data_IF_633702822706
#
_entry.id   IF_633702822706
#
_cell.length_a   1.000
_cell.length_b   1.000
_cell.length_c   1.000
_cell.angle_alpha   90.00
_cell.angle_beta   90.00
_cell.angle_gamma   90.00
#
_symmetry.space_group_name_H-M   'P 1'
#
loop_
_entity.id
_entity.type
_entity.pdbx_description
1 polymer ?
2 polymer ?
3 polymer ?
#
# COMPACT_ATOMS: atom_id res chain seq x y z
CA UNK A 1 38.66 -34.93 -2.21
CA UNK A 2 38.87 -31.14 -1.66
CA UNK A 3 37.03 -29.70 -4.68
CA UNK A 4 35.67 -33.20 -5.38
CA UNK A 5 34.00 -33.18 -1.96
CA UNK A 6 31.66 -30.17 -2.12
CA UNK A 7 29.52 -32.06 -4.64
CA UNK A 8 28.81 -34.72 -2.00
CA UNK A 9 27.65 -32.23 0.64
CA UNK A 10 25.70 -30.33 -2.03
CA UNK A 11 23.44 -33.18 -3.14
CA UNK A 12 23.02 -34.50 0.41
CA UNK A 13 21.50 -31.19 1.54
CA UNK A 14 19.08 -30.73 -1.36
CA UNK A 15 18.52 -34.47 -1.02
CA UNK A 16 16.75 -34.00 2.29
CA UNK A 17 14.14 -31.96 0.38
CA UNK A 18 12.86 -35.24 -0.94
CA UNK A 19 12.89 -36.67 2.62
CA UNK A 20 11.62 -35.53 6.08
CA UNK A 21 9.28 -32.58 5.51
CA UNK A 22 6.43 -34.48 3.85
CA UNK A 23 6.07 -38.01 5.32
CA UNK A 24 2.29 -38.04 5.87
CA UNK A 25 0.78 -40.17 8.63
CA UNK A 26 -2.61 -39.02 9.97
CA UNK A 27 -3.82 -37.28 13.11
CA UNK A 28 -2.90 -38.27 16.64
CA UNK A 29 -5.05 -39.79 19.40
CA UNK A 30 -8.07 -38.27 21.22
CA UNK A 31 -8.71 -36.46 17.98
CA UNK A 32 -10.14 -37.66 14.69
CA UNK A 33 -10.75 -41.27 13.66
CA UNK A 34 -8.47 -41.65 10.62
CA UNK A 35 -10.51 -42.45 7.49
CA UNK A 36 -10.72 -45.23 4.87
CA UNK A 37 -13.77 -46.97 3.44
CA UNK A 38 -13.61 -47.09 -0.36
CA UNK A 39 -14.37 -43.51 -1.45
CA UNK A 40 -13.60 -42.33 2.11
CA UNK A 41 -10.39 -40.31 2.60
CA UNK A 42 -10.24 -36.69 3.92
CA UNK A 43 -13.21 -34.46 4.82
CA UNK A 44 -13.79 -31.93 2.08
CA UNK A 45 -15.77 -29.12 3.75
CA UNK A 46 -14.75 -25.81 2.14
CA UNK A 47 -11.27 -24.72 3.21
CA UNK A 48 -8.03 -26.23 2.03
CA UNK A 49 -6.11 -29.13 3.44
CA UNK A 50 -4.22 -31.51 1.20
CA UNK A 51 -0.75 -32.69 2.18
CA UNK A 52 -0.69 -33.92 5.81
CA UNK A 53 2.51 -33.66 7.94
CA UNK A 54 3.50 -33.53 11.64
CA UNK A 55 4.05 -30.08 13.12
CA UNK A 56 6.77 -31.30 15.46
CA UNK A 57 8.81 -32.51 12.50
CA UNK A 58 8.23 -29.22 10.66
CA UNK A 59 11.22 -27.76 12.52
CA UNK A 60 13.47 -30.72 11.73
CA UNK A 61 14.33 -30.27 8.04
CA UNK A 62 17.32 -27.98 8.52
CA UNK A 63 17.59 -28.48 12.29
CA UNK A 64 19.17 -31.80 11.30
CA UNK A 65 21.19 -30.50 8.33
CA UNK A 66 23.52 -28.34 10.42
CA UNK A 67 24.38 -31.43 12.48
CA UNK A 68 25.54 -33.47 9.47
CA UNK A 69 27.45 -30.66 7.73
CA UNK A 70 29.57 -30.07 10.84
CA UNK A 71 32.81 -30.71 8.97
CA UNK A 72 33.14 -29.20 5.50
CA UNK A 73 34.97 -25.88 5.65
CA UNK A 74 36.00 -25.76 9.32
CA UNK A 75 37.73 -29.02 10.22
CA UNK A 76 41.45 -28.43 9.69
CA UNK A 77 43.31 -29.35 12.91
CA UNK B 1 -8.70 -18.38 -1.53
CA UNK B 2 -5.76 -16.97 -3.53
CA UNK B 3 -2.33 -18.16 -2.43
CA UNK B 4 -2.76 -20.36 0.67
CA UNK B 5 -0.04 -23.02 1.32
CA UNK B 6 0.42 -25.99 -1.00
CA UNK B 7 3.77 -25.88 -2.80
CA UNK B 8 6.93 -27.04 -0.98
CA UNK B 9 6.10 -28.24 2.53
CA UNK B 10 3.09 -27.43 4.75
CA UNK B 11 -0.51 -28.51 5.37
CA UNK B 12 -3.66 -27.12 7.01
CA UNK B 13 -5.70 -28.36 9.95
CA UNK B 14 -8.82 -30.45 9.50
CA UNK B 15 -10.43 -29.94 12.88
CA UNK B 16 -9.40 -30.44 16.53
CA UNK B 17 -7.93 -27.57 18.54
CA UNK B 18 -7.75 -26.83 22.27
CA UNK B 19 -6.49 -23.80 24.22
CA UNK B 20 -4.90 -26.09 26.83
CA UNK B 21 -1.85 -27.37 24.92
CA UNK B 22 -1.90 -24.20 22.79
CA UNK B 23 -0.11 -22.05 25.39
CA UNK B 24 2.58 -24.74 25.68
CA UNK B 25 3.65 -24.59 22.01
CA UNK B 26 3.86 -20.80 21.62
CA UNK B 27 6.87 -20.45 23.95
CA UNK B 28 8.67 -23.44 22.43
CA UNK B 29 8.85 -21.87 18.96
CA UNK B 30 11.42 -19.30 20.10
CA UNK B 31 13.88 -22.13 20.80
CA UNK B 32 14.54 -22.47 17.05
CA UNK B 33 14.22 -18.95 15.60
CA UNK B 34 17.62 -17.65 16.72
CA UNK B 35 18.98 -21.02 17.87
CA UNK B 36 18.94 -22.14 14.25
CA UNK B 37 21.19 -19.26 13.19
CA UNK B 38 23.75 -20.32 15.81
CA UNK B 39 25.32 -22.50 13.11
CA UNK B 40 25.14 -11.78 7.75
CA UNK B 41 21.73 -13.36 7.09
CA UNK B 42 19.92 -11.43 9.85
CA UNK B 43 20.60 -7.95 8.61
CA UNK B 44 18.73 -4.72 8.82
CA UNK B 45 15.68 -6.92 8.41
CA UNK B 46 15.13 -10.66 7.74
CA UNK B 47 16.83 -10.39 4.25
CA UNK B 48 14.02 -9.19 1.93
CA UNK B 49 10.99 -8.89 4.25
CA UNK B 50 11.71 -5.26 5.25
CA UNK B 51 11.76 -3.22 2.05
CA UNK B 52 8.29 -4.71 1.68
CA UNK B 53 7.23 -4.42 5.33
CA UNK B 54 7.45 -0.65 4.88
CA UNK B 55 4.69 -1.16 2.27
CA UNK B 56 2.39 -3.81 3.82
CA UNK B 57 2.56 -3.57 7.63
CA UNK B 58 1.61 0.11 7.75
CA UNK B 59 -0.46 -0.26 4.57
CA UNK B 60 -2.85 -2.86 6.00
CA UNK B 61 -4.24 -0.51 8.68
CA UNK B 62 -6.99 1.13 6.68
CA UNK B 63 -9.57 1.60 9.50
CA UNK B 64 -12.86 1.74 7.50
CA UNK B 65 -14.23 -1.37 5.74
CA UNK B 66 -12.08 -0.98 2.62
CA UNK B 67 -10.66 -3.77 0.42
CA UNK B 68 -11.46 -7.49 0.26
CA UNK B 69 -9.58 -8.19 3.50
CA UNK B 70 -11.90 -7.44 6.45
CA UNK B 71 -9.19 -6.72 9.06
CA UNK B 72 -10.93 -7.74 12.30
CA UNK B 73 -12.37 -11.18 12.99
CA UNK B 74 -11.48 -14.69 11.87
CA UNK B 75 -13.86 -14.62 8.91
CA UNK B 76 -11.57 -12.46 6.82
CA UNK B 77 -8.08 -11.75 8.12
CA UNK B 78 -6.91 -15.26 7.17
CA UNK B 79 -6.17 -13.93 3.67
CA UNK B 80 -3.48 -11.31 4.33
CA UNK B 81 -0.38 -13.33 5.28
CA UNK B 82 -1.15 -16.52 3.34
CA UNK B 83 -1.13 -14.43 0.18
CA UNK B 84 2.32 -12.79 0.15
CA UNK B 85 4.41 -15.58 1.75
CA UNK B 86 4.61 -17.61 -1.48
CA UNK B 87 5.69 -14.38 -3.16
CA UNK B 88 8.47 -13.75 -0.62
CA UNK B 89 9.94 -17.13 -1.49
CA UNK B 90 10.88 -15.68 -4.89
CA UNK B 91 12.04 -12.41 -3.20
CA UNK B 92 15.18 -14.21 -2.10
CA UNK B 93 16.75 -14.44 -5.64
CA UNK B 94 16.26 -10.68 -5.98
CA UNK B 95 17.32 -9.08 -2.69
CA UNK B 96 20.50 -11.19 -2.27
CA UNK B 97 22.67 -9.35 -4.84
CA UNK B 98 22.38 -6.24 -2.62
CA UNK B 99 25.46 -7.47 -0.73
CA UNK B 100 27.54 -7.07 -3.89
CA UNK B 101 26.78 -3.44 -4.80
CA UNK B 102 28.56 -1.92 -1.83
CA UNK B 103 31.25 -4.68 -1.86
CA UNK B 104 31.81 -6.14 -5.40
CA UNK B 105 34.65 -8.26 -3.90
CA UNK B 106 36.73 -6.36 -1.31
CA UNK B 107 37.76 -8.68 1.61
CA UNK B 108 40.21 -10.33 -0.76
CA UNK B 109 41.75 -7.26 -2.44
CA UNK B 110 43.24 -7.08 -5.97
CA UNK B 111 40.80 -9.59 -7.47
CA UNK B 112 41.86 -11.56 -10.53
CA UNK B 113 39.00 -13.94 -11.44
CA UNK B 114 39.26 -13.37 -15.21
CA UNK B 115 38.14 -16.89 -16.25
CA UNK B 116 34.48 -17.54 -15.22
CA UNK B 117 33.07 -20.89 -14.12
CA UNK B 118 31.84 -22.14 -10.77
CA UNK B 119 31.93 -21.46 -7.01
CA UNK B 120 29.79 -18.75 -5.45
CA UNK B 121 28.57 -15.95 -7.71
CA UNK B 122 25.48 -17.70 -9.00
CA UNK B 123 25.80 -20.75 -6.71
CA UNK B 124 25.87 -18.67 -3.53
CA UNK B 125 22.14 -18.07 -4.09
CA UNK B 126 21.56 -21.77 -3.32
CA UNK B 127 23.02 -22.64 0.09
CA UNK B 128 22.09 -19.29 1.66
CA UNK B 129 18.50 -19.20 0.41
CA UNK B 130 17.46 -22.64 1.71
CA UNK B 131 18.44 -21.58 5.23
CA UNK B 132 16.52 -18.31 5.39
CA UNK B 133 13.54 -19.94 3.65
CA UNK B 134 12.95 -22.22 6.63
CA UNK B 135 12.55 -19.04 8.69
CA UNK B 136 9.66 -18.08 6.39
CA UNK B 137 7.68 -21.10 7.61
CA UNK B 138 8.62 -20.55 11.26
CA UNK B 139 6.20 -17.62 11.29
CA UNK B 140 3.19 -19.66 10.12
CA UNK B 141 4.16 -22.43 12.55
CA UNK B 142 2.59 -20.33 15.33
CA UNK B 143 -0.49 -18.88 13.60
CA UNK B 144 -2.93 -21.81 13.85
CA UNK B 145 -1.18 -23.60 16.72
CA UNK B 146 -0.32 -21.05 19.39
CA UNK B 147 -1.14 -17.48 20.43
CA UNK B 148 0.51 -14.54 18.68
CA UNK B 149 0.49 -12.13 15.75
CA UNK B 150 3.02 -14.28 13.91
CA UNK B 151 4.99 -11.52 12.20
CA UNK B 152 5.35 -9.55 15.44
CA UNK B 153 6.99 -12.36 17.43
CA UNK B 154 10.15 -12.04 15.33
CA UNK B 155 10.34 -8.23 15.11
CA UNK B 156 10.02 -8.31 18.90
CA UNK B 157 12.59 -11.10 19.34
CA UNK B 158 15.65 -9.32 17.98
CA UNK B 159 14.89 -5.99 19.68
CA UNK B 160 14.32 -7.23 23.24
CA UNK B 161 17.87 -8.62 23.03
CA UNK B 162 19.04 -5.02 23.31
CA UNK B 163 18.87 -5.40 27.07
CA UNK B 164 20.11 -8.74 28.47
CA UNK B 165 23.10 -9.39 26.14
CA UNK B 166 23.86 -5.67 25.88
CA UNK B 167 25.07 -5.68 29.50
CA UNK B 168 26.55 -9.12 30.23
CA UNK B 169 29.80 -9.58 28.28
CA UNK B 170 32.70 -7.16 27.73
CA UNK B 171 30.65 -3.97 28.05
CA UNK B 172 29.80 -3.01 31.61
CA UNK B 173 32.69 -0.74 32.64
CA UNK B 174 31.71 -0.83 36.31
CA UNK B 175 34.34 -3.30 37.59
CA UNK B 176 36.91 -0.70 38.56
CA UNK B 177 35.65 1.98 40.90
CA UNK B 178 38.59 3.57 42.78
CA UNK B 179 37.66 7.23 42.19
CA UNK B 180 33.88 6.52 41.88
CA UNK B 181 32.53 8.40 38.86
CA UNK B 182 28.90 9.58 38.83
CA UNK B 183 28.49 9.02 35.09
CA UNK B 184 29.23 5.29 35.04
CA UNK B 185 27.45 4.29 38.24
CA UNK B 186 24.42 6.33 37.15
CA UNK B 187 22.36 3.24 36.30
CA UNK B 188 23.57 1.35 39.40
CA UNK B 189 21.80 3.77 41.75
CA UNK B 190 18.66 4.00 39.58
CA UNK B 191 16.91 1.48 37.27
CA UNK B 192 13.92 1.10 39.61
CA UNK B 193 14.11 4.84 40.28
CA UNK B 194 12.87 5.65 36.77
CA UNK B 195 10.44 2.73 36.38
CA UNK B 196 8.57 4.17 39.36
CA UNK B 197 7.32 6.99 37.11
CA UNK B 198 6.79 5.22 33.77
CA UNK B 199 4.21 2.79 35.17
CA UNK B 200 2.29 5.71 36.69
CA UNK B 201 1.18 6.46 33.14
CA UNK B 202 0.35 2.79 32.51
CA UNK B 203 -2.37 3.05 35.18
CA UNK B 204 -4.36 5.02 32.59
CA UNK B 205 -6.52 2.06 31.57
CA UNK B 206 -9.30 2.59 34.12
CA UNK B 207 -12.90 1.33 34.10
CA UNK B 208 -15.84 3.74 33.88
CA UNK B 209 -17.65 2.10 36.81
CA UNK B 210 -21.34 2.73 36.14
CA UNK B 211 -23.39 3.39 39.28
CA UNK B 212 -26.45 1.22 38.57
CA UNK B 213 -29.09 2.19 41.13
CA UNK B 214 -31.31 -0.90 41.39
CA UNK B 215 -29.78 -3.74 43.42
CA UNK B 216 -27.13 -1.75 45.34
CA UNK B 217 -23.65 -3.36 45.20
CA UNK B 218 -22.67 -6.87 44.12
CA UNK B 219 -19.67 -8.72 42.68
CA UNK B 220 -19.25 -10.20 39.18
CA UNK B 221 -21.34 -13.13 37.91
CA UNK B 222 -23.62 -13.65 34.88
CA UNK B 223 -26.54 -11.48 36.00
CA UNK B 224 -24.43 -8.42 35.11
CA UNK B 225 -24.09 -7.19 38.69
CA UNK B 226 -21.29 -4.92 37.46
CA UNK B 227 -19.44 -6.52 34.51
CA UNK B 228 -16.71 -3.85 34.46
CA UNK B 229 -15.89 -2.44 31.02
CA UNK B 230 -12.16 -1.67 30.53
CA UNK B 231 -12.53 1.42 28.34
CA UNK B 232 -9.38 3.49 27.76
CA UNK B 233 -10.00 7.12 28.77
CA UNK B 234 -6.82 8.28 27.00
CA UNK B 235 -8.75 8.33 23.71
CA UNK B 236 -5.44 7.71 21.91
CA UNK B 237 -4.85 4.22 23.31
CA UNK B 238 -1.64 2.39 24.20
CA UNK B 239 -0.65 1.92 20.54
CA UNK B 240 -0.01 5.51 19.36
CA UNK B 241 3.21 5.78 21.40
CA UNK B 242 4.64 2.62 19.80
CA UNK B 243 4.92 4.07 16.30
CA UNK B 244 5.41 7.66 17.53
CA UNK B 245 9.21 7.86 17.73
CA UNK B 246 9.46 7.84 13.91
CA UNK B 247 9.11 11.63 14.26
CA UNK B 248 11.82 12.57 16.81
CA UNK B 249 14.01 9.52 17.51
CA UNK B 250 14.89 8.83 13.86
CA UNK B 251 15.88 12.36 12.72
CA UNK B 252 19.03 12.02 14.86
CA UNK B 253 21.69 10.57 12.55
CA UNK B 254 19.58 11.12 9.41
CA UNK B 255 20.74 14.75 9.51
CA UNK B 256 24.32 13.70 8.73
CA UNK B 257 23.31 11.74 5.62
CA UNK B 258 21.53 14.81 4.22
CA UNK B 259 24.31 17.39 4.28
CA UNK B 260 27.45 15.49 5.21
CA UNK B 261 28.00 14.18 1.70
CA UNK B 262 27.36 17.06 -0.69
CA UNK B 263 25.46 19.45 1.57
CA UNK B 264 26.90 22.09 3.90
CA UNK B 265 28.95 21.66 7.09
CA UNK B 266 27.80 24.10 9.81
CA UNK B 267 27.42 22.34 13.19
CA UNK B 268 23.83 22.26 14.50
CA UNK B 269 20.92 23.51 12.37
CA UNK B 270 18.04 25.64 13.72
CA UNK B 271 18.49 25.32 17.49
CA UNK B 272 22.02 26.66 17.92
CA UNK B 273 21.70 30.29 19.05
CA UNK B 274 19.60 29.35 22.09
CA UNK B 275 21.37 28.84 25.43
CA UNK B 276 18.42 27.84 27.67
CA UNK B 277 17.55 24.64 25.82
CA UNK B 278 15.44 22.91 28.49
CA UNK B 279 12.50 25.36 28.15
CA UNK B 280 12.90 26.08 24.41
CA UNK B 281 13.24 22.96 22.23
CA UNK B 282 10.67 21.17 24.39
CA UNK B 283 8.02 23.59 23.12
CA UNK B 284 9.07 22.80 19.55
CA UNK B 285 8.04 19.14 19.75
CA UNK B 286 4.96 19.89 21.87
CA UNK B 287 2.84 20.80 18.84
CA UNK B 288 4.95 18.77 16.38
CA UNK B 289 3.85 15.33 17.57
CA UNK B 290 0.25 16.58 17.63
CA UNK B 291 0.33 16.02 13.86
CA UNK B 292 1.02 12.29 14.21
CA UNK B 293 -1.52 12.06 17.03
CA UNK B 294 -4.26 13.46 14.79
CA UNK B 295 -3.08 10.96 12.17
CA UNK B 296 -4.63 8.25 14.34
CA UNK B 297 -7.89 10.25 14.34
CA UNK B 298 -8.86 7.79 11.59
CA UNK B 299 -9.11 4.96 14.13
CA UNK B 300 -8.66 6.45 17.63
CA UNK B 301 -10.11 3.69 19.87
CA UNK B 302 -12.94 3.42 17.31
CA UNK B 303 -15.39 6.11 18.53
CA UNK B 304 -18.53 4.87 16.75
CA UNK B 305 -17.74 1.14 17.06
CA UNK B 306 -17.05 1.01 20.81
CA UNK B 307 -20.73 1.14 21.79
CA UNK B 308 -21.83 -1.68 19.45
CA UNK B 309 -19.17 -3.82 21.22
CA UNK B 310 -21.89 -4.72 23.75
CA UNK B 311 -24.99 -5.55 21.71
CA UNK B 312 -23.84 -8.31 19.37
CA UNK B 313 -23.78 -11.67 21.14
CA UNK B 314 -25.22 -15.18 20.82
CA UNK B 315 -26.23 -14.94 24.46
CA UNK B 316 -27.90 -11.51 24.12
CA UNK B 317 -31.25 -11.94 25.92
CA UNK B 318 -33.72 -12.99 23.15
CA UNK B 319 -37.48 -12.62 23.19
CA UNK B 320 -37.64 -10.40 26.27
CA UNK B 321 -36.66 -7.39 24.11
CA UNK B 322 -34.41 -4.68 25.67
CA UNK B 323 -36.27 -1.63 24.40
CA UNK B 324 -32.92 0.15 24.22
CA UNK B 325 -32.69 -0.18 20.42
CA UNK B 326 -29.18 1.24 19.78
CA UNK B 327 -27.20 4.10 21.37
CA UNK B 328 -29.24 4.22 24.58
CA UNK B 329 -27.06 5.39 27.46
CA UNK B 330 -23.74 3.75 26.56
CA UNK B 331 -22.39 6.36 24.14
CA UNK B 332 -22.18 9.66 26.06
CA UNK B 333 -19.15 9.45 28.36
CA UNK B 334 -16.84 9.51 25.34
CA UNK B 335 -18.74 12.38 23.66
CA UNK B 336 -17.00 15.09 25.69
CA UNK B 337 -13.53 13.87 24.70
CA UNK B 338 -13.20 14.86 21.02
CA UNK B 339 -11.28 18.13 20.52
CA UNK B 340 -10.76 18.92 24.21
CA UNK B 341 -10.08 15.27 25.02
CA UNK B 342 -7.44 14.33 22.46
CA UNK B 343 -5.02 17.23 23.02
CA UNK B 344 -4.54 17.55 26.79
CA UNK B 345 -3.75 13.84 27.17
CA UNK B 346 -0.53 13.74 25.13
CA UNK B 347 0.42 17.25 26.29
CA UNK B 348 0.50 16.30 29.98
CA UNK B 349 2.16 12.95 29.20
CA UNK B 350 4.98 14.44 27.11
CA UNK B 351 6.75 15.96 30.12
CA UNK B 352 7.61 12.81 32.10
CA UNK B 353 9.06 11.12 29.00
CA UNK B 354 11.20 14.16 28.14
CA UNK B 355 13.19 13.44 31.31
CA UNK B 356 15.32 10.81 29.54
CA UNK B 357 17.57 12.47 26.93
CA UNK B 358 18.77 15.03 29.50
CA UNK B 359 19.16 12.36 32.20
CA UNK B 360 21.02 9.61 30.29
CA UNK B 361 20.19 6.45 32.25
CA UNK B 362 20.98 3.66 29.70
CA UNK B 363 24.36 2.99 28.11
CA UNK B 364 23.42 1.81 24.61
CA UNK B 365 19.99 3.39 23.99
CA UNK B 366 19.54 6.71 25.75
CA UNK B 367 15.96 6.73 26.96
CA UNK B 368 13.47 5.67 24.27
CA UNK B 369 14.03 2.01 23.32
CA UNK B 370 13.75 0.58 26.84
CA UNK B 371 10.38 2.33 26.76
CA UNK B 372 9.10 0.70 23.55
CA UNK B 373 10.02 -2.84 24.63
CA UNK B 374 7.24 -3.00 27.23
CA UNK B 375 4.53 -1.26 25.20
CA UNK B 376 4.75 -3.83 22.36
CA UNK B 377 3.96 -6.78 24.62
CA UNK B 378 0.81 -4.97 25.87
CA UNK B 379 -1.16 -6.14 22.83
CA UNK B 380 0.11 -9.68 23.45
CA UNK B 381 -0.77 -9.11 27.14
CA UNK B 382 -4.37 -7.96 26.68
CA UNK B 383 -5.27 -10.67 24.14
CA UNK B 384 -5.33 -13.37 26.84
CA UNK B 385 -7.93 -12.43 29.49
CA UNK B 386 -10.36 -11.85 26.62
CA UNK B 387 -10.18 -15.56 25.70
CA UNK B 388 -11.43 -17.08 28.97
CA UNK B 389 -14.39 -15.18 30.44
CA UNK B 390 -17.49 -16.27 28.52
CA UNK B 391 -15.25 -17.81 25.85
CA UNK B 392 -14.04 -21.11 27.35
CA UNK B 393 -17.55 -22.62 27.32
CA UNK B 394 -19.59 -23.92 24.35
CA UNK B 395 -18.68 -23.38 20.68
CA UNK B 396 -19.48 -19.73 19.89
CA UNK B 397 -18.16 -16.14 19.68
CA UNK B 398 -16.30 -16.34 16.35
CA UNK B 399 -16.63 -13.06 14.43
CA UNK B 400 -18.62 -11.61 17.34
CA UNK C 1 -17.55 31.86 6.95
CA UNK C 2 -14.71 29.70 5.58
CA UNK C 3 -13.48 32.27 3.04
CA UNK C 4 -13.41 35.23 5.43
CA UNK C 5 -10.60 34.03 7.71
CA UNK C 6 -8.14 33.57 4.82
CA UNK C 7 -8.45 37.24 3.81
CA UNK C 8 -8.01 38.51 7.38
CA UNK C 9 -4.57 36.87 7.46
CA UNK C 10 -3.46 39.06 4.55
CA UNK C 11 -4.92 42.17 6.22
CA UNK C 12 -2.31 41.94 8.99
CA UNK C 13 0.52 40.91 6.65
CA UNK C 14 0.09 43.86 4.27
CA UNK C 15 0.27 46.35 7.15
CA UNK C 16 3.10 44.44 8.83
CA UNK C 17 5.52 44.62 5.91
CA UNK C 18 5.00 48.39 5.80
CA UNK C 19 7.38 48.69 8.77
CA UNK C 20 10.74 47.60 7.32
CA UNK C 21 11.14 46.98 3.59
CA UNK C 22 13.94 48.74 1.67
CA UNK C 23 16.61 48.69 4.39
CA UNK C 24 18.34 45.28 4.24
CA UNK C 25 20.01 43.40 7.12
CA UNK C 26 17.25 41.57 9.08
CA UNK C 27 17.00 40.70 12.79
CA UNK C 28 15.37 43.51 14.78
CA UNK C 29 12.68 43.80 17.46
CA UNK C 30 10.15 46.03 19.27
CA UNK C 31 8.53 46.95 15.94
CA UNK C 32 7.43 44.04 13.74
CA UNK C 33 7.25 41.66 16.72
CA UNK C 34 3.96 43.33 17.69
CA UNK C 35 2.35 42.02 14.48
CA UNK C 36 3.79 38.53 15.00
CA UNK C 37 2.03 38.31 18.37
CA UNK C 38 -1.33 39.16 16.79
CA UNK C 39 -1.26 35.90 14.81
CA UNK C 40 -2.53 34.14 17.93
CA UNK C 41 -5.52 36.26 18.89
CA UNK C 42 -7.53 36.75 15.70
CA UNK C 43 -6.31 34.06 13.29
CA UNK C 44 -7.14 31.28 15.74
CA UNK C 45 -10.61 32.33 16.90
CA UNK C 46 -12.19 32.36 13.42
CA UNK C 47 -15.46 34.21 12.71
CA UNK C 48 -17.28 30.89 13.21
CA UNK C 49 -15.75 27.39 13.18
CA UNK C 50 -19.20 25.81 13.51
CA UNK C 51 -19.13 24.35 17.05
CA UNK C 52 -21.67 26.40 19.03
CA UNK C 53 -20.74 30.13 19.29
CA UNK C 54 -17.37 31.57 17.96
CA UNK C 55 -14.19 31.19 20.10
CA UNK C 56 -14.11 34.38 22.28
CA UNK C 57 -14.57 32.52 25.67
CA UNK C 58 -11.93 31.23 28.13
CA UNK C 59 -10.15 27.95 27.19
CA UNK C 60 -8.55 26.91 30.47
CA UNK C 61 -11.58 26.64 32.78
CA UNK C 62 -13.46 23.77 31.14
CA UNK C 63 -10.34 21.58 31.13
CA UNK C 64 -10.95 20.34 34.69
CA UNK C 65 -14.58 19.71 33.75
CA UNK C 66 -13.63 16.84 31.44
CA UNK C 67 -11.45 15.19 34.09
CA UNK C 68 -14.21 15.11 36.72
CA UNK C 69 -15.50 11.51 37.10
CA UNK C 70 -11.97 10.43 38.11
CA UNK C 71 -11.56 8.72 41.50
CA UNK C 72 -8.75 9.22 44.03
CA UNK C 73 -6.92 5.88 44.29
CA UNK C 74 -7.41 2.22 43.41
CA UNK C 75 -4.92 -0.43 44.59
CA UNK C 76 -7.78 -2.91 44.19
CA UNK C 77 -7.33 -3.83 40.45
CA UNK C 78 -3.55 -3.60 40.72
CA UNK C 79 -3.18 -7.17 42.12
CA UNK C 80 -4.58 -8.34 38.75
CA UNK C 81 -3.24 -6.53 35.61
CA UNK C 82 0.21 -6.16 37.21
CA UNK C 83 1.19 -9.53 38.65
CA UNK C 84 1.78 -11.57 35.48
CA UNK C 85 5.01 -9.65 34.84
CA UNK C 86 6.98 -11.44 37.58
CA UNK C 87 6.21 -14.51 35.45
CA UNK C 88 5.74 -14.03 31.68
CA UNK C 89 8.50 -11.39 31.63
CA UNK C 90 11.21 -13.58 33.17
CA UNK C 91 10.40 -16.45 30.78
CA UNK C 92 11.00 -14.62 27.49
CA UNK C 93 14.17 -13.06 28.91
CA UNK C 94 15.01 -16.45 30.39
CA UNK C 95 15.50 -17.90 26.91
CA UNK C 96 17.85 -15.18 25.66
CA UNK C 97 20.55 -15.33 28.31
CA UNK C 98 20.64 -18.86 29.73
CA UNK C 99 20.89 -20.29 26.20
CA UNK C 100 21.97 -17.62 23.69
CA UNK C 101 24.46 -15.87 25.99
CA UNK C 102 25.68 -19.41 26.73
CA UNK C 103 26.35 -20.67 23.19
CA UNK C 104 28.99 -18.06 22.32
CA UNK C 105 30.64 -18.89 25.65
CA UNK C 106 31.07 -22.56 24.70
CA UNK C 107 32.11 -22.33 21.04
CA UNK C 108 34.75 -19.65 21.54
CA UNK C 109 37.18 -21.07 24.08
CA UNK C 110 37.87 -24.33 22.21
CA UNK C 111 40.01 -24.43 19.04
CA UNK D 1 8.56 42.56 -11.69
CA UNK D 2 8.94 38.98 -10.41
CA UNK D 3 8.59 38.07 -6.71
CA UNK D 4 6.73 41.35 -6.16
CA UNK D 5 3.91 40.42 -8.55
CA UNK D 6 3.24 36.67 -8.25
CA UNK D 7 2.40 36.96 -4.55
CA UNK D 8 -0.17 39.63 -5.45
CA UNK D 9 -1.90 37.48 -8.08
CA UNK D 10 -1.97 34.45 -5.78
CA UNK D 11 -4.49 36.31 -3.59
CA UNK D 12 -6.40 38.62 -5.95
CA UNK D 13 -7.75 35.53 -7.73
CA UNK D 14 -9.72 34.09 -4.80
CA UNK D 15 -11.30 37.50 -4.29
CA UNK D 16 -13.60 36.62 -7.19
CA UNK D 17 -14.18 32.84 -7.15
CA UNK D 18 -15.01 32.70 -3.44
CA UNK D 19 -18.08 34.87 -4.05
CA UNK D 20 -20.10 32.85 -6.57
CA UNK D 21 -20.96 30.12 -4.05
CA UNK D 22 -23.63 31.90 -1.99
CA UNK D 23 -26.14 33.16 -4.57
CA UNK D 24 -28.03 29.82 -4.61
CA UNK D 25 -30.64 28.74 -7.15
CA UNK D 26 -32.04 25.20 -7.19
CA UNK D 27 -34.72 23.79 -4.90
CA UNK D 28 -34.72 20.09 -5.84
CA UNK D 29 -36.40 19.00 -9.07
CA UNK D 30 -36.47 15.46 -7.67
CA UNK D 31 -39.06 13.09 -9.10
CA UNK D 32 -40.02 12.03 -5.57
CA UNK D 33 -39.77 15.39 -3.76
CA UNK D 34 -38.22 15.91 -0.31
CA UNK D 35 -41.00 17.87 1.36
CA UNK D 36 -41.15 18.62 5.09
CA UNK D 37 -42.95 17.04 8.03
CA UNK D 38 -42.20 19.85 10.47
CA UNK D 39 -39.43 22.32 9.56
CA UNK D 40 -37.50 22.99 12.78
CA UNK D 41 -33.80 23.82 12.32
CA UNK D 42 -31.74 20.61 12.74
CA UNK D 43 -31.48 17.52 14.95
CA UNK D 44 -29.34 18.85 17.79
CA UNK D 45 -25.75 20.10 18.10
CA UNK D 46 -24.58 19.04 14.61
CA UNK D 47 -22.22 20.31 11.89
CA UNK D 48 -22.27 22.71 8.92
CA UNK D 49 -25.12 22.55 6.42
CA UNK D 50 -24.45 23.05 2.71
CA UNK D 51 -26.13 25.02 -0.10
CA UNK D 52 -26.91 24.04 -3.71
CA UNK D 53 -26.27 26.54 -6.55
CA UNK D 54 -27.37 26.31 -10.20
CA UNK D 55 -25.13 25.09 -13.05
CA UNK D 56 -25.38 28.40 -14.95
CA UNK D 57 -23.54 29.99 -12.01
CA UNK D 58 -20.41 27.82 -12.33
CA UNK D 59 -19.31 29.02 -15.78
CA UNK D 60 -20.11 32.63 -14.83
CA UNK D 61 -16.61 33.09 -13.40
CA UNK D 62 -14.66 30.52 -15.44
CA UNK D 63 -15.14 32.59 -18.61
CA UNK D 64 -14.21 35.70 -16.61
CA UNK D 65 -10.92 34.68 -14.97
CA UNK D 66 -9.30 34.42 -18.43
CA UNK D 67 -9.00 38.21 -18.69
CA UNK D 68 -7.22 38.73 -15.36
CA UNK D 69 -4.33 36.36 -16.05
CA UNK D 70 -3.79 37.81 -19.53
CA UNK D 71 -4.22 41.35 -18.22
CA UNK D 72 -0.69 41.27 -16.81
CA UNK D 73 1.44 40.10 -19.74
CA UNK D 74 0.21 41.32 -23.14
CA UNK D 75 0.90 45.04 -23.64
CA UNK D 76 4.71 44.72 -23.38
CA UNK D 77 6.30 47.02 -20.77
CA UNK E 1 -11.07 22.36 11.02
CA UNK E 2 -11.10 24.96 8.21
CA UNK E 3 -7.71 25.96 6.75
CA UNK E 4 -7.80 24.02 3.47
CA UNK E 5 -10.94 25.19 1.61
CA UNK E 6 -9.78 28.81 1.65
CA UNK E 7 -8.52 28.92 -1.94
CA UNK E 8 -10.49 28.57 -5.22
CA UNK E 9 -13.54 26.57 -4.09
CA UNK E 10 -17.14 25.92 -5.20
CA UNK E 11 -18.31 22.89 -3.17
CA UNK E 12 -20.77 20.21 -4.38
CA UNK E 13 -24.29 20.77 -5.77
CA UNK E 14 -27.55 19.25 -4.54
CA UNK E 15 -29.46 17.55 -7.34
CA UNK E 16 -29.45 14.72 -9.89
CA UNK E 17 -31.29 15.64 -13.10
CA UNK E 18 -31.61 13.39 -16.16
CA UNK E 19 -29.38 11.22 -18.37
CA UNK E 20 -30.36 13.12 -21.53
CA UNK E 21 -28.72 16.30 -20.16
CA UNK E 22 -25.70 14.95 -18.29
CA UNK E 23 -24.24 13.18 -21.32
CA UNK E 24 -24.24 16.61 -22.99
CA UNK E 25 -21.21 18.09 -21.21
CA UNK E 26 -19.38 14.77 -21.61
CA UNK E 27 -19.11 15.52 -25.33
CA UNK E 28 -18.35 19.23 -25.20
CA UNK E 29 -15.52 20.04 -22.79
CA UNK E 30 -12.47 18.28 -24.23
CA UNK E 31 -12.46 20.47 -27.34
CA UNK E 32 -10.41 23.21 -25.66
CA UNK E 33 -7.99 20.55 -24.38
CA UNK E 34 -6.26 20.27 -27.77
CA UNK E 35 -5.90 24.07 -27.94
CA UNK E 36 -2.66 23.55 -26.03
CA UNK E 37 -0.53 24.08 -29.13
CA UNK E 38 -2.48 26.62 -31.21
CA UNK E 39 -2.90 29.72 -29.02
CA UNK E 40 5.33 28.28 -25.91
CA UNK E 41 3.48 27.74 -22.60
CA UNK E 42 2.87 24.04 -23.34
CA UNK E 43 6.38 22.70 -22.72
CA UNK E 44 5.08 20.98 -19.59
CA UNK E 45 2.71 18.27 -20.80
CA UNK E 46 0.68 17.95 -17.58
CA UNK E 47 4.04 17.41 -15.85
CA UNK E 48 3.68 19.73 -12.80
CA UNK E 49 0.58 17.79 -11.73
CA UNK E 50 2.19 14.34 -11.94
CA UNK E 51 5.09 15.48 -9.72
CA UNK E 52 2.86 15.72 -6.65
CA UNK E 53 0.63 12.95 -8.00
CA UNK E 54 3.65 10.62 -8.25
CA UNK E 55 3.78 10.65 -4.45
CA UNK E 56 0.23 9.31 -4.70
CA UNK E 57 1.27 6.98 -7.54
CA UNK E 58 3.32 5.09 -4.95
CA UNK E 59 0.99 5.71 -2.00
CA UNK E 60 -2.45 4.93 -3.44
CA UNK E 61 -2.07 2.88 -6.64
CA UNK E 62 -1.01 -0.09 -4.50
CA UNK E 63 -4.21 -1.01 -2.66
CA UNK E 64 -5.32 -1.45 0.12
CA UNK E 65 -4.66 2.17 1.11
CA UNK E 66 -2.52 3.09 4.09
CA UNK E 67 -4.15 6.54 4.15
CA UNK E 68 -7.97 6.41 3.91
CA UNK E 69 -9.68 6.07 0.53
CA UNK E 70 -13.21 5.11 -0.49
CA UNK E 71 -12.79 5.78 -4.22
CA UNK E 72 -16.35 5.59 -5.61
CA UNK E 73 -19.70 6.51 -4.11
CA UNK E 74 -21.25 9.97 -3.73
CA UNK E 75 -18.98 10.88 -0.78
CA UNK E 76 -15.75 9.38 -2.15
CA UNK E 77 -14.63 12.35 -4.25
CA UNK E 78 -14.25 15.19 -1.74
CA UNK E 79 -11.72 14.91 1.09
CA UNK E 80 -9.29 12.70 -0.81
CA UNK E 81 -9.24 15.02 -3.84
CA UNK E 82 -8.35 17.87 -1.46
CA UNK E 83 -5.12 16.15 -0.35
CA UNK E 84 -3.18 17.06 -3.50
CA UNK E 85 -5.20 20.21 -4.26
CA UNK E 86 -2.80 22.18 -2.04
CA UNK E 87 0.16 20.15 -3.31
CA UNK E 88 0.54 21.40 -6.89
CA UNK E 89 -0.53 24.86 -5.71
CA UNK E 90 2.94 25.27 -4.18
CA UNK E 91 5.02 22.63 -5.97
CA UNK E 92 4.32 24.10 -9.43
CA UNK E 93 6.30 27.20 -8.44
CA UNK E 94 9.39 25.05 -7.89
CA UNK E 95 8.63 22.62 -10.73
CA UNK E 96 7.96 24.74 -13.83
CA UNK E 97 11.20 26.66 -13.29
CA UNK E 98 13.08 23.42 -13.93
CA UNK E 99 11.65 23.00 -17.43
CA UNK E 100 12.07 26.75 -18.00
CA UNK E 101 15.82 27.43 -17.93
CA UNK E 102 16.58 23.72 -17.53
CA UNK E 103 19.50 21.67 -18.85
CA UNK E 104 22.92 23.43 -19.27
CA UNK E 105 24.08 23.98 -22.83
CA UNK E 106 22.90 20.84 -24.63
CA UNK E 107 19.53 22.14 -25.91
CA UNK E 108 19.51 24.37 -29.00
CA UNK E 109 23.28 24.66 -29.57
CA UNK E 110 25.00 27.26 -31.78
CA UNK E 111 23.22 30.52 -31.03
CA UNK E 112 20.30 31.79 -33.08
CA UNK E 113 19.15 34.24 -30.38
CA UNK E 114 22.69 35.61 -29.99
CA UNK E 115 21.54 36.38 -26.42
CA UNK E 116 21.13 34.48 -23.02
CA UNK E 117 18.44 35.41 -20.48
CA UNK E 118 18.02 37.17 -17.06
CA UNK E 119 15.97 39.79 -18.89
CA UNK E 120 12.61 38.43 -19.81
CA UNK E 121 11.59 34.89 -18.80
CA UNK E 122 11.13 35.54 -15.04
CA UNK E 123 7.82 37.17 -15.90
CA UNK E 124 7.24 34.13 -18.13
CA UNK E 125 7.44 31.64 -15.24
CA UNK E 126 4.34 33.09 -13.55
CA UNK E 127 2.49 32.49 -16.84
CA UNK E 128 3.59 28.84 -16.75
CA UNK E 129 2.16 28.34 -13.26
CA UNK E 130 -1.15 30.09 -13.98
CA UNK E 131 -1.15 28.24 -17.30
CA UNK E 132 -0.96 24.56 -16.35
CA UNK E 133 -3.26 25.51 -13.47
CA UNK E 134 -6.94 26.29 -14.10
CA UNK E 135 -6.72 23.28 -16.43
CA UNK E 136 -6.99 20.80 -13.56
CA UNK E 137 -10.34 22.42 -12.77
CA UNK E 138 -11.51 20.69 -15.95
CA UNK E 139 -10.91 17.28 -14.40
CA UNK E 140 -13.07 18.20 -11.42
CA UNK E 141 -16.27 19.71 -12.86
CA UNK E 142 -16.86 16.98 -15.45
CA UNK E 143 -16.07 14.43 -12.73
CA UNK E 144 -18.68 15.20 -10.06
CA UNK E 145 -21.21 16.44 -12.63
CA UNK E 146 -21.26 13.89 -15.46
CA UNK E 147 -19.32 10.66 -15.97
CA UNK E 148 -16.88 9.12 -13.50
CA UNK E 149 -13.13 9.76 -13.50
CA UNK E 150 -12.04 13.04 -15.07
CA UNK E 151 -8.29 12.78 -14.45
CA UNK E 152 -7.55 10.31 -17.27
CA UNK E 153 -9.34 12.63 -19.70
CA UNK E 154 -6.37 14.95 -19.09
CA UNK E 155 -3.41 12.58 -18.64
CA UNK E 156 -4.26 9.49 -20.71
CA UNK E 157 -5.61 11.88 -23.36
CA UNK E 158 -2.04 12.09 -24.65
CA UNK E 159 -2.03 8.56 -26.08
CA UNK E 160 -5.44 9.03 -27.74
CA UNK E 161 -3.87 11.29 -30.38
CA UNK E 162 -1.77 8.36 -31.59
CA UNK E 163 -4.48 7.40 -34.09
CA UNK E 164 -5.74 10.59 -35.85
CA UNK E 165 -3.96 11.86 -39.05
CA UNK E 166 -0.85 9.70 -38.72
CA UNK E 167 -1.67 6.52 -40.64
CA UNK E 168 -3.54 8.86 -42.99
CA UNK E 169 -1.27 11.88 -42.51
CA UNK E 170 -0.25 14.34 -45.26
CA UNK E 171 3.50 14.49 -44.67
CA UNK E 172 4.55 10.87 -44.08
CA UNK E 173 5.94 9.58 -47.35
CA UNK E 174 4.04 6.33 -47.88
CA UNK E 175 2.91 6.83 -51.48
CA UNK E 176 5.78 7.31 -53.94
CA UNK E 177 9.18 6.09 -52.74
CA UNK E 178 10.61 4.09 -55.59
CA UNK E 179 13.68 2.83 -53.70
CA UNK E 180 12.98 1.41 -50.27
CA UNK E 181 15.92 1.33 -47.93
CA UNK E 182 16.78 -1.12 -45.15
CA UNK E 183 16.49 1.45 -42.34
CA UNK E 184 13.22 2.87 -43.70
CA UNK E 185 11.47 -0.52 -43.94
CA UNK E 186 12.24 -1.59 -40.38
CA UNK E 187 10.80 0.46 -37.50
CA UNK E 188 7.95 1.61 -39.77
CA UNK E 189 6.16 -1.36 -41.33
CA UNK E 190 5.71 -2.69 -37.78
CA UNK E 191 2.00 -1.86 -37.49
CA UNK E 192 -1.24 -3.85 -37.97
CA UNK E 193 1.14 -6.83 -37.83
CA UNK E 194 2.27 -6.50 -34.21
CA UNK E 195 -0.77 -4.39 -33.28
CA UNK E 196 -2.99 -7.33 -34.27
CA UNK E 197 -0.67 -9.84 -32.59
CA UNK E 198 -1.57 -8.38 -29.19
CA UNK E 199 -5.22 -9.15 -29.97
CA UNK E 200 -4.20 -12.78 -30.53
CA UNK E 201 -3.47 -12.97 -26.79
CA UNK E 202 -6.66 -11.02 -26.05
CA UNK E 203 -9.06 -13.49 -27.70
CA UNK E 204 -9.31 -17.22 -27.05
CA UNK E 205 -10.82 -16.91 -23.57
CA UNK E 206 -12.30 -13.40 -23.29
CA UNK E 207 -16.09 -13.40 -22.71
CA UNK E 208 -17.49 -16.87 -23.44
CA UNK E 209 -21.11 -16.62 -24.62
CA UNK E 210 -22.39 -20.00 -23.39
CA UNK E 211 -25.70 -21.28 -24.80
CA UNK E 212 -28.46 -20.11 -22.43
CA UNK E 213 -31.59 -20.18 -24.60
CA UNK E 214 -34.16 -18.97 -22.07
CA UNK E 215 -37.90 -19.38 -22.82
CA UNK E 216 -37.52 -19.89 -26.61
CA UNK E 217 -39.06 -17.55 -29.19
CA UNK E 218 -40.39 -14.47 -27.41
CA UNK E 219 -42.74 -11.80 -28.78
CA UNK E 220 -41.69 -8.44 -27.27
CA UNK E 221 -42.38 -9.09 -23.60
CA UNK E 222 -41.28 -6.89 -20.72
CA UNK E 223 -39.20 -9.84 -19.38
CA UNK E 224 -35.85 -11.29 -20.54
CA UNK E 225 -34.18 -10.28 -23.81
CA UNK E 226 -30.70 -11.62 -24.64
CA UNK E 227 -27.51 -11.53 -22.54
CA UNK E 228 -24.08 -12.09 -24.10
CA UNK E 229 -22.69 -12.71 -20.60
CA UNK E 230 -20.55 -9.51 -20.39
CA UNK E 231 -19.13 -11.08 -17.18
CA UNK E 232 -15.88 -12.41 -18.70
CA UNK E 233 -14.22 -15.66 -17.68
CA UNK E 234 -10.71 -14.29 -17.20
CA UNK E 235 -11.64 -12.70 -13.88
CA UNK E 236 -9.16 -9.79 -14.20
CA UNK E 237 -7.99 -8.35 -17.57
CA UNK E 238 -4.69 -6.92 -18.84
CA UNK E 239 -4.83 -4.67 -15.81
CA UNK E 240 -1.93 -6.14 -13.77
CA UNK E 241 0.72 -4.50 -15.97
CA UNK E 242 1.97 -1.09 -14.87
CA UNK E 243 4.51 -1.51 -12.05
CA UNK E 244 6.75 -3.15 -14.67
CA UNK E 245 7.39 0.24 -16.28
CA UNK E 246 7.26 3.00 -13.64
CA UNK E 247 8.86 0.95 -10.85
CA UNK E 248 11.61 -0.47 -13.05
CA UNK E 249 12.83 3.09 -13.68
CA UNK E 250 12.42 3.72 -9.94
CA UNK E 251 16.00 2.54 -9.21
CA UNK E 252 17.03 5.07 -11.87
CA UNK E 253 15.32 8.06 -10.24
CA UNK E 254 16.96 7.25 -6.90
CA UNK E 255 20.43 6.42 -8.24
CA UNK E 256 21.73 9.90 -7.42
CA UNK E 257 20.53 9.34 -3.84
CA UNK E 258 23.48 6.96 -3.42
CA UNK E 259 25.95 7.74 -6.21
CA UNK E 260 28.70 8.29 -3.64
CA UNK E 261 30.67 5.17 -4.32
CA UNK E 262 31.80 4.93 -7.90
CA UNK E 263 30.33 6.33 -11.13
CA UNK E 264 29.21 9.87 -12.00
CA UNK E 265 26.18 9.01 -14.21
CA UNK E 266 26.22 5.36 -15.32
CA UNK E 267 24.96 3.50 -18.50
CA UNK E 268 28.17 3.31 -20.59
CA UNK E 269 29.92 0.65 -18.54
CA UNK E 270 28.42 -2.51 -17.11
CA UNK E 271 24.83 -1.98 -18.48
CA UNK E 272 26.61 -2.07 -21.91
CA UNK E 273 26.90 -5.89 -21.68
CA UNK E 274 23.27 -6.56 -22.71
CA UNK E 275 23.91 -6.78 -26.49
CA UNK E 276 26.53 -9.64 -26.25
CA UNK E 277 25.52 -11.48 -23.05
CA UNK E 278 22.96 -14.17 -23.74
CA UNK E 279 23.71 -16.90 -21.14
CA UNK E 280 24.06 -14.23 -18.47
CA UNK E 281 20.71 -12.48 -18.12
CA UNK E 282 18.50 -15.07 -19.86
CA UNK E 283 17.10 -16.41 -16.58
CA UNK E 284 18.22 -13.47 -14.43
CA UNK E 285 15.93 -10.93 -16.11
CA UNK E 286 13.25 -13.60 -16.57
CA UNK E 287 13.33 -13.69 -12.78
CA UNK E 288 13.76 -9.88 -12.57
CA UNK E 289 10.28 -9.33 -14.09
CA UNK E 290 8.67 -11.79 -11.64
CA UNK E 291 8.48 -9.18 -8.92
CA UNK E 292 6.85 -6.16 -10.50
CA UNK E 293 4.04 -8.36 -11.79
CA UNK E 294 4.28 -10.47 -8.62
CA UNK E 295 3.78 -7.54 -6.24
CA UNK E 296 0.57 -6.46 -7.97
CA UNK E 297 -1.35 -9.61 -7.07
CA UNK E 298 -1.64 -8.40 -3.44
CA UNK E 299 -3.57 -5.23 -4.29
CA UNK E 300 -7.32 -5.56 -5.12
CA UNK E 301 -7.72 -8.61 -7.32
CA UNK E 302 -11.26 -9.35 -8.31
CA UNK E 303 -13.05 -12.13 -6.26
CA UNK E 304 -14.84 -11.71 -2.86
CA UNK E 305 -18.05 -9.77 -3.64
CA UNK E 306 -19.13 -8.70 -7.11
CA UNK E 307 -22.58 -10.29 -7.49
CA UNK E 308 -25.52 -8.96 -9.59
CA UNK E 309 -25.16 -8.61 -13.37
CA UNK E 310 -27.07 -11.45 -15.02
CA UNK E 311 -30.03 -10.62 -12.73
CA UNK E 312 -30.27 -6.86 -13.34
CA UNK E 313 -33.16 -7.21 -15.81
CA UNK E 314 -36.51 -8.96 -15.69
CA UNK E 315 -35.48 -12.32 -14.45
CA UNK E 316 -36.18 -12.66 -10.74
CA UNK E 317 -38.91 -14.97 -9.56
CA UNK E 318 -42.45 -13.94 -8.30
CA UNK E 319 -42.88 -16.26 -5.30
CA UNK E 320 -41.58 -19.67 -5.97
CA UNK E 321 -37.81 -20.20 -5.38
CA UNK E 322 -35.87 -22.40 -7.77
CA UNK E 323 -32.42 -22.55 -6.04
CA UNK E 324 -30.97 -19.34 -4.55
CA UNK E 325 -32.47 -16.23 -6.01
CA UNK E 326 -29.02 -14.54 -5.47
CA UNK E 327 -26.78 -15.60 -8.41
CA UNK E 328 -24.74 -18.49 -6.90
CA UNK E 329 -24.70 -20.36 -10.21
CA UNK E 330 -21.20 -19.08 -10.96
CA UNK E 331 -19.63 -19.00 -7.46
CA UNK E 332 -19.10 -22.76 -7.67
CA UNK E 333 -16.45 -22.05 -10.39
CA UNK E 334 -14.81 -18.59 -10.07
CA UNK E 335 -13.13 -18.06 -6.67
CA UNK E 336 -12.87 -21.60 -5.35
CA UNK E 337 -11.86 -22.74 -8.84
CA UNK E 338 -9.53 -19.84 -9.64
CA UNK E 339 -6.27 -21.57 -8.71
CA UNK E 340 -4.76 -21.46 -12.23
CA UNK E 341 -5.79 -17.86 -13.02
CA UNK E 342 -2.19 -16.62 -12.96
CA UNK E 343 0.15 -19.60 -12.69
CA UNK E 344 1.14 -19.85 -16.37
CA UNK E 345 -1.64 -17.79 -18.03
CA UNK E 346 0.05 -14.48 -17.20
CA UNK E 347 3.42 -16.00 -18.06
CA UNK E 348 2.42 -16.45 -21.70
CA UNK E 349 0.94 -12.94 -21.60
CA UNK E 350 4.19 -11.36 -20.39
CA UNK E 351 6.15 -13.16 -23.12
CA UNK E 352 5.25 -10.72 -25.96
CA UNK E 353 6.12 -7.90 -23.55
CA UNK E 354 9.80 -8.82 -23.78
CA UNK E 355 10.25 -8.96 -27.56
CA UNK E 356 10.22 -5.15 -27.67
CA UNK E 357 13.95 -4.33 -27.77
CA UNK E 358 14.45 -6.62 -30.78
CA UNK E 359 11.62 -5.38 -33.01
CA UNK E 360 11.90 -1.65 -32.34
CA UNK E 361 8.63 0.20 -33.00
CA UNK E 362 8.22 3.55 -34.88
CA UNK E 363 9.13 7.06 -33.68
CA UNK E 364 8.07 8.71 -30.41
CA UNK E 365 6.95 5.42 -28.84
CA UNK E 366 9.38 4.65 -26.03
CA UNK E 367 8.93 0.90 -26.38
CA UNK E 368 6.36 0.55 -23.61
CA UNK E 369 3.90 2.61 -25.66
CA UNK E 370 2.63 -0.40 -27.62
CA UNK E 371 0.75 -3.06 -25.64
CA UNK E 372 -1.21 -0.80 -23.30
CA UNK E 373 -1.97 1.64 -26.15
CA UNK E 374 -4.00 -0.88 -28.17
CA UNK E 375 -5.88 -2.12 -25.08
CA UNK E 376 -6.76 0.96 -22.98
CA UNK E 377 -9.06 2.24 -25.73
CA UNK E 378 -11.93 0.01 -24.57
CA UNK E 379 -11.42 1.04 -20.94
CA UNK E 380 -13.11 4.33 -21.83
CA UNK E 381 -16.06 2.32 -23.16
CA UNK E 382 -16.73 0.92 -19.66
CA UNK E 383 -17.70 4.41 -18.42
CA UNK E 384 -19.95 4.76 -21.47
CA UNK E 385 -21.83 1.49 -20.86
CA UNK E 386 -22.25 1.20 -17.08
CA UNK E 387 -23.53 4.75 -16.57
CA UNK E 388 -26.14 4.23 -19.29
CA UNK E 389 -28.80 1.87 -17.92
CA UNK E 390 -29.10 2.27 -14.14
CA UNK E 391 -27.22 4.74 -11.90
CA UNK E 392 -30.58 6.50 -11.36
CA UNK E 393 -32.68 3.71 -9.85
CA UNK E 394 -31.67 1.61 -6.83
CA UNK E 395 -28.06 2.85 -6.66
CA UNK E 396 -26.64 0.54 -3.97
CA UNK E 397 -23.22 -0.93 -3.01
CA UNK E 398 -20.04 0.87 -4.18
CA UNK E 399 -17.09 0.11 -1.89
CA UNK E 400 -14.06 -1.84 -3.17
CA UNK F 1 3.14 -40.88 -5.88
CA UNK F 2 4.14 -37.25 -5.18
CA UNK F 3 7.25 -38.87 -3.65
CA UNK F 4 8.43 -39.28 -7.26
CA UNK F 5 7.57 -35.99 -9.06
CA UNK F 6 9.19 -33.58 -6.58
CA UNK F 7 12.14 -35.94 -6.26
CA UNK F 8 12.54 -36.25 -10.05
CA UNK F 9 13.88 -32.71 -10.50
CA UNK F 10 16.48 -33.50 -7.81
CA UNK F 11 17.09 -37.12 -8.87
CA UNK F 12 18.50 -35.88 -12.19
CA UNK F 13 21.75 -34.90 -10.43
CA UNK F 14 22.23 -38.24 -8.67
CA UNK F 15 23.18 -39.78 -12.02
CA UNK F 16 23.79 -36.59 -14.01
CA UNK F 17 26.75 -35.12 -12.13
CA UNK F 18 28.34 -38.59 -12.21
CA UNK F 19 29.64 -37.78 -15.70
CA UNK F 20 32.32 -35.27 -16.73
CA UNK F 21 32.07 -32.04 -14.72
CA UNK F 22 35.84 -31.44 -14.58
CA UNK F 23 35.54 -29.68 -17.95
CA UNK F 24 33.79 -26.56 -16.59
CA UNK F 25 33.42 -23.27 -18.45
CA UNK F 26 31.57 -24.20 -21.66
CA UNK F 27 29.65 -27.49 -21.49
CA UNK F 28 30.09 -30.08 -24.25
CA UNK F 29 26.41 -31.04 -23.90
CA UNK F 30 24.69 -33.91 -25.75
CA UNK F 31 25.32 -36.13 -22.70
CA UNK F 32 23.17 -34.15 -20.26
CA UNK F 33 20.59 -33.45 -22.98
CA UNK F 34 19.18 -36.98 -23.22
CA UNK F 35 18.91 -37.12 -19.42
CA UNK F 36 16.80 -33.96 -19.13
CA UNK F 37 14.77 -35.21 -22.10
CA UNK F 38 13.63 -38.25 -20.12
CA UNK F 39 12.99 -36.05 -17.09
CA UNK F 40 10.24 -34.28 -19.02
CA UNK F 41 8.35 -37.55 -19.24
CA UNK F 42 8.75 -39.01 -15.76
CA UNK F 43 8.05 -35.76 -13.90
CA UNK F 44 4.89 -35.41 -16.00
CA UNK F 45 2.87 -38.62 -16.25
CA UNK F 46 0.58 -39.45 -13.28
CA UNK F 47 1.66 -37.11 -10.41
CA UNK F 48 -1.03 -37.65 -7.76
CA UNK F 49 -2.58 -41.14 -7.57
CA UNK F 50 -6.23 -41.73 -7.11
CA UNK F 51 -5.39 -45.40 -7.73
CA UNK F 52 -5.09 -44.90 -11.52
CA UNK F 53 -6.23 -41.47 -12.66
CA UNK F 54 -5.03 -38.24 -10.96
CA UNK F 55 -3.88 -35.35 -13.23
CA UNK F 56 -6.92 -33.15 -12.26
CA UNK F 57 -7.84 -30.18 -10.09
CA UNK F 58 -4.25 -29.42 -8.81
CA UNK F 59 -2.11 -26.22 -8.57
CA UNK F 60 0.70 -26.27 -11.22
CA UNK F 61 -0.74 -28.70 -13.74
CA UNK F 62 -4.53 -28.08 -14.32
CA UNK F 63 -4.22 -26.43 -17.74
CA UNK F 64 -6.02 -28.89 -20.06
CA UNK F 65 -9.63 -28.75 -18.91
CA UNK F 66 -9.63 -25.04 -17.98
CA UNK F 67 -9.00 -23.86 -21.55
CA UNK F 68 -10.18 -26.84 -23.64
CA UNK F 69 -13.96 -26.66 -23.03
CA UNK F 70 -13.77 -22.98 -24.00
CA UNK F 71 -15.32 -22.66 -27.45
CA UNK F 72 -13.18 -21.19 -30.26
CA UNK F 73 -14.84 -19.00 -32.92
CA UNK F 74 -18.52 -18.02 -33.12
CA UNK F 75 -19.01 -15.18 -35.61
CA UNK F 76 -22.06 -14.07 -33.62
CA UNK F 77 -21.11 -11.70 -30.79
CA UNK F 78 -17.98 -10.53 -32.65
CA UNK F 79 -20.04 -7.87 -34.48
CA UNK F 80 -20.86 -6.22 -31.14
CA UNK F 81 -17.36 -4.80 -30.59
CA UNK F 82 -17.23 -3.77 -34.25
CA UNK F 83 -20.08 -1.29 -33.77
CA UNK F 84 -20.00 -0.13 -30.13
CA UNK F 85 -16.41 1.15 -29.78
CA UNK F 86 -15.53 1.40 -33.49
CA UNK F 87 -18.08 4.23 -33.59
CA UNK F 88 -16.80 5.60 -30.27
CA UNK F 89 -13.23 6.00 -31.49
CA UNK F 90 -14.43 7.25 -34.88
CA UNK F 91 -16.06 10.28 -33.27
CA UNK F 92 -12.95 10.88 -31.13
CA UNK F 93 -10.44 11.38 -33.95
CA UNK F 94 -13.29 12.51 -36.20
CA UNK F 95 -13.51 15.73 -34.20
CA UNK F 96 -9.81 15.69 -33.27
CA UNK F 97 -8.32 16.05 -36.74
CA UNK F 98 -10.51 18.58 -38.54
CA UNK F 99 -9.55 21.27 -36.02
CA UNK F 100 -5.86 20.31 -35.99
CA UNK F 101 -4.21 20.08 -39.42
CA UNK F 102 -6.61 22.68 -40.84
CA UNK F 103 -5.37 25.30 -38.36
CA UNK F 104 -1.70 24.80 -39.27
CA UNK F 105 -2.27 25.58 -42.95
CA UNK F 106 -3.44 29.09 -42.01
CA UNK F 107 -1.08 30.47 -39.34
CA UNK F 108 2.02 28.66 -40.59
CA UNK F 109 1.55 29.96 -44.14
CA UNK F 110 1.82 33.74 -43.63
CA UNK F 111 4.48 34.38 -40.97
#
# INVERSE_FOLDING_TARGET
MYEALLVVFLIVAIGLVGLIMLQQGKGADMGASFGAGASATLFGSSGSGNFMTRMTALLATLFFIISLVLGNINSNK
MAKQPGLDFQSAKGGLGELKRRLLFVIGALIVFRIGSFISIFALGIMPYISASIIIQLLTVVHPTLAEIKKEGESGRRKISQYTRYGTLVLAIFQSIGIATGLPNMPGMQGLVINPGFAFYFTAVVSLVTGTMFLMWLGEQITERGIGNGISIIIFAGIVAGLPPAIAHTIEQARQGDLHFLVLLLVAVLVFAVTFFVVFVERGQRRIVVNYAKRQQGRRVYAAQSTHLPLKVNMAGVIPAIFASSIILFPATIASWFGGGTGWNWLTTISLYLQPGQPLYVLLYASAIIFFCFFYTALVFNPRETADNLKKSGAFVPGIRPGEQTAKYIDKVMTRLTLVGALYITFICLIPEFMRDAMKVPFYFGGTSLLIVVVVIMDFMAQVQTLMMSSQYESALKKA
MKWVVVVALLLVAIVGNYLYRDIMLPLRALAVVILIAAAGGVALLTTKGKATVAFAREARTEVRKVIWPTRQETLHTTLIVAAVTAVMSLILWGLDGILVRLVSFITGLRF
MYEALLVVFLIVAIGLVGLIMLQQGKGADMGASFGAGASATLFGSSGSGNFMTRMTALLATLFFIISLVLGNINSNK
MAKQPGLDFQSAKGGLGELKRRLLFVIGALIVFRIGSFISIFALGIMPYISASIIIQLLTVVHPTLAEIKKEGESGRRKISQYTRYGTLVLAIFQSIGIATGLPNMPGMQGLVINPGFAFYFTAVVSLVTGTMFLMWLGEQITERGIGNGISIIIFAGIVAGLPPAIAHTIEQARQGDLHFLVLLLVAVLVFAVTFFVVFVERGQRRIVVNYAKRQQGRRVYAAQSTHLPLKVNMAGVIPAIFASSIILFPATIASWFGGGTGWNWLTTISLYLQPGQPLYVLLYASAIIFFCFFYTALVFNPRETADNLKKSGAFVPGIRPGEQTAKYIDKVMTRLTLVGALYITFICLIPEFMRDAMKVPFYFGGTSLLIVVVVIMDFMAQVQTLMMSSQYESALKKA
MKWVVVVALLLVAIVGNYLYRDIMLPLRALAVVILIAAAGGVALLTTKGKATVAFAREARTEVRKVIWPTRQETLHTTLIVAAVTAVMSLILWGLDGILVRLVSFITGLRF
#
